data_IF_927485220406
#
_entry.id   IF_927485220406
#
_cell.length_a   1.000
_cell.length_b   1.000
_cell.length_c   1.000
_cell.angle_alpha   90.00
_cell.angle_beta   90.00
_cell.angle_gamma   90.00
#
_symmetry.space_group_name_H-M   'P 1'
#
loop_
_entity.id
_entity.type
_entity.pdbx_description
1 polymer ?
#
# COMPACT_ATOMS: atom_id res chain seq x y z
N UNK A 1 -13.51 -6.46 -5.65
CA UNK A 1 -12.73 -6.11 -7.00
C UNK A 1 -10.72 -5.36 -6.57
N UNK A 2 -10.11 -6.01 -7.09
CA UNK A 2 -8.84 -5.29 -6.88
C UNK A 2 -8.66 -4.08 -6.61
N UNK A 3 -9.10 -3.06 -7.57
CA UNK A 3 -9.38 -1.58 -7.03
C UNK A 3 -9.91 -1.32 -5.72
N UNK A 4 -10.80 -2.04 -5.41
CA UNK A 4 -11.56 -1.48 -4.25
C UNK A 4 -10.32 -1.71 -2.49
N UNK A 5 -9.79 -2.81 -2.77
CA UNK A 5 -8.50 -3.39 -1.96
C UNK A 5 -7.59 -2.07 -2.38
N UNK A 6 -7.35 -2.29 -3.38
CA UNK A 6 -6.15 -0.73 -3.45
C UNK A 6 -6.58 0.50 -2.61
N UNK A 7 -7.78 0.42 -2.86
CA UNK A 7 -8.57 2.33 -2.48
C UNK A 7 -8.71 1.90 -1.10
N UNK A 8 -8.92 0.72 -0.32
CA UNK A 8 -8.97 0.69 1.05
C UNK A 8 -7.50 0.90 1.98
N UNK A 9 -6.48 0.10 1.14
CA UNK A 9 -4.90 0.22 1.72
C UNK A 9 -4.68 1.80 2.05
N UNK A 10 -4.84 2.46 0.57
CA UNK A 10 -4.37 3.72 0.33
C UNK A 10 -4.88 4.57 1.36
N UNK A 11 -6.38 4.56 1.77
CA UNK A 11 -7.16 5.16 2.67
C UNK A 11 -6.47 4.88 4.45
N UNK A 12 -6.01 4.12 4.48
CA UNK A 12 -5.80 3.26 5.55
C UNK A 12 -4.14 3.87 5.79
N UNK A 13 -3.44 3.93 4.56
CA UNK A 13 -1.80 4.16 4.61
C UNK A 13 -1.91 6.29 4.84
N UNK A 14 -3.15 6.80 4.54
CA UNK A 14 -3.12 8.15 4.51
C UNK A 14 -3.40 8.29 5.50
N UNK A 15 -4.45 7.77 6.61
CA UNK A 15 -4.79 7.92 7.48
C UNK A 15 -3.94 7.85 8.78
N UNK A 16 -3.05 6.51 9.01
CA UNK A 16 -2.32 6.19 9.91
C UNK A 16 -0.88 6.44 9.28
N UNK A 17 -0.85 6.68 8.30
CA UNK A 17 0.97 6.94 7.81
C UNK A 17 1.61 5.75 7.26
N UNK A 18 1.22 4.68 7.78
CA UNK A 18 1.75 3.14 7.14
C UNK A 18 0.85 2.19 7.46
N UNK A 19 1.33 1.07 6.85
CA UNK A 19 0.56 0.11 6.88
C UNK A 19 1.59 -1.55 6.84
N UNK A 20 1.04 -2.32 7.94
CA UNK A 20 1.90 -3.64 7.93
C UNK A 20 1.26 -4.95 7.01
N UNK A 21 1.57 -6.02 6.65
CA UNK A 21 1.31 -6.76 6.14
C UNK A 21 -0.55 -7.25 6.99
N UNK A 22 0.12 -8.07 7.92
CA UNK A 22 -0.71 -8.12 9.00
C UNK A 22 -2.21 -6.73 9.10
N UNK A 23 -2.02 -5.88 8.63
CA UNK A 23 -3.02 -5.25 9.47
C UNK A 23 -3.93 -5.30 7.51
N UNK A 24 -2.76 -5.25 6.51
CA UNK A 24 -4.03 -5.45 5.42
C UNK A 24 -4.37 -6.23 4.87
N UNK A 25 -4.22 -7.60 5.62
CA UNK A 25 -4.93 -8.94 5.32
C UNK A 25 -6.04 -8.49 6.41
N UNK A 26 -6.35 -8.06 7.58
CA UNK A 26 -7.16 -7.83 8.64
C UNK A 26 -8.12 -6.84 7.57
N UNK A 27 -8.12 -5.71 7.21
CA UNK A 27 -8.23 -4.73 6.26
C UNK A 27 -9.33 -5.09 5.37
N UNK A 28 -8.68 -5.73 4.26
CA UNK A 28 -8.88 -6.39 3.10
C UNK A 28 -9.76 -7.82 3.45
N UNK A 29 -9.32 -8.36 4.48
CA UNK A 29 -9.63 -10.09 4.52
C UNK A 29 -9.42 -11.01 3.72
N UNK A 30 -8.00 -10.50 3.30
CA UNK A 30 -7.59 -11.14 2.29
C UNK A 30 -6.67 -12.31 2.90
N UNK A 31 -6.38 -13.80 2.52
CA UNK A 31 -4.78 -14.35 2.95
C UNK A 31 -3.69 -13.71 2.46
N UNK A 32 -2.52 -14.79 2.88
CA UNK A 32 -1.40 -13.78 3.47
C UNK A 32 -0.89 -13.33 1.64
N UNK A 33 -1.50 -15.00 1.06
CA UNK A 33 -0.61 -14.77 -0.66
C UNK A 33 -1.16 -13.63 -1.49
N UNK A 34 -2.67 -13.84 -1.06
CA UNK A 34 -3.46 -12.25 -1.64
C UNK A 34 -2.81 -10.97 -1.53
N UNK A 35 -2.75 -10.70 0.02
CA UNK A 35 -2.45 -9.29 0.12
C UNK A 35 -0.58 -9.13 -0.15
N UNK A 36 -0.03 -10.30 0.21
CA UNK A 36 1.53 -9.85 -0.44
C UNK A 36 1.44 -9.53 -1.82
N UNK A 37 0.71 -10.16 -2.88
CA UNK A 37 0.65 -10.14 -4.15
C UNK A 37 -0.06 -8.64 -4.75
N UNK A 38 -1.18 -8.28 -3.40
CA UNK A 38 -1.61 -6.96 -3.74
C UNK A 38 -0.89 -5.56 -3.10
N UNK A 39 -0.35 -5.84 -2.33
CA UNK A 39 1.19 -4.74 -1.82
C UNK A 39 2.11 -4.78 -2.79
N UNK A 40 2.41 -6.05 -3.62
CA UNK A 40 3.56 -5.85 -4.67
C UNK A 40 3.43 -5.39 -5.93
N UNK A 41 2.05 -5.32 -6.20
CA UNK A 41 1.14 -4.82 -7.06
C UNK A 41 1.00 -3.25 -7.45
N UNK A 42 0.75 -3.19 -5.41
CA UNK A 42 0.59 -1.34 -5.34
C UNK A 42 2.04 -0.65 -5.37
N UNK A 43 2.98 -1.51 -4.95
CA UNK A 43 4.26 -1.22 -4.99
C UNK A 43 5.12 -0.87 -6.42
N UNK A 44 4.60 -1.68 -6.99
CA UNK A 44 5.55 -1.67 -8.69
C UNK A 44 4.51 -0.63 -9.09
N UNK A 45 2.85 -0.77 -8.76
CA UNK A 45 2.72 0.93 -9.58
C UNK A 45 2.91 1.82 -9.40
N UNK A 46 3.73 2.24 -8.00
CA UNK A 46 4.53 3.57 -7.47
C UNK A 46 3.35 3.84 -6.41
N UNK A 47 2.24 3.27 -5.83
CA UNK A 47 1.53 4.04 -4.80
C UNK A 47 2.11 3.69 -3.36
N UNK A 48 2.86 2.42 -3.23
CA UNK A 48 3.36 2.04 -1.80
C UNK A 48 5.00 1.94 -2.43
N UNK A 49 5.24 1.98 -0.99
CA UNK A 49 6.56 2.36 -0.84
C UNK A 49 7.26 1.25 0.66
N UNK A 50 7.68 0.14 0.21
CA UNK A 50 8.10 -0.48 1.43
C UNK A 50 10.04 0.07 2.24
N UNK A 51 9.09 -0.13 3.32
CA UNK A 51 10.20 0.04 4.42
C UNK A 51 10.40 -0.83 5.44
N UNK A 52 11.73 -0.90 6.00
CA UNK A 52 12.23 -1.97 6.77
C UNK A 52 12.17 -3.17 6.10
N UNK A 53 12.72 -3.82 7.16
CA UNK A 53 12.88 -5.37 6.89
C UNK A 53 12.07 -6.38 8.13
N UNK A 54 12.00 -7.87 7.62
CA UNK A 54 11.75 -8.40 8.79
C UNK A 54 10.01 -8.09 9.17
N UNK A 55 10.11 -8.35 10.55
CA UNK A 55 8.71 -8.36 11.42
C UNK A 55 8.26 -6.80 11.31
N UNK A 56 9.69 -5.64 10.92
CA UNK A 56 9.75 -4.30 10.94
C UNK A 56 9.12 -3.91 9.71
N UNK A 57 9.05 -4.49 8.68
CA UNK A 57 8.31 -4.29 7.27
C UNK A 57 7.25 -3.49 7.23
N UNK A 58 7.28 -2.28 6.58
CA UNK A 58 5.58 -1.91 6.48
C UNK A 58 5.84 -0.98 5.09
N UNK A 59 4.60 -0.33 4.66
CA UNK A 59 4.85 0.68 3.53
C UNK A 59 4.27 1.75 4.03
N UNK A 60 4.43 2.74 2.87
CA UNK A 60 4.04 3.95 2.97
C UNK A 60 3.74 4.24 1.97
N UNK A 61 3.04 5.28 1.67
CA UNK A 61 2.26 6.46 0.44
C UNK A 61 3.61 6.40 -0.43
N UNK A 62 3.61 5.64 -1.71
CA UNK A 62 4.54 6.12 -2.75
C UNK A 62 4.40 7.01 -3.58
N UNK A 63 5.96 7.50 -3.95
CA UNK A 63 5.74 9.31 -4.37
C UNK A 63 4.96 8.75 -6.00
N UNK A 64 4.13 8.54 -6.02
CA UNK A 64 2.94 8.30 -7.53
C UNK A 64 2.34 8.88 -7.26
N UNK A 65 1.60 9.67 -5.89
CA UNK A 65 0.74 9.83 -5.52
C UNK A 65 0.89 11.50 -5.68
N UNK A 66 2.56 12.16 -5.89
CA UNK A 66 2.91 13.48 -5.75
C UNK A 66 3.68 13.99 -7.38
N UNK A 67 3.35 12.51 -7.79
CA UNK A 67 4.32 12.80 -9.38
C UNK A 67 3.10 13.40 -10.41
N UNK A 68 2.03 13.28 -9.92
CA UNK A 68 0.80 13.80 -10.43
C UNK A 68 0.85 15.28 -10.60
N UNK A 69 1.01 16.20 -9.16
CA UNK A 69 1.15 17.24 -8.62
C UNK A 69 2.21 18.50 -9.40
N UNK A 70 3.59 17.24 -9.13
CA UNK A 70 4.73 17.85 -10.30
C UNK A 70 4.88 17.78 -11.43
N UNK A 71 3.93 17.39 -12.61
CA UNK A 71 3.65 17.39 -13.76
C UNK A 71 3.04 18.33 -14.21
N UNK A 72 1.93 19.07 -13.17
CA UNK A 72 1.02 20.15 -13.39
C UNK A 72 2.00 21.18 -13.18
N UNK A 73 2.96 21.49 -12.14
CA UNK A 73 3.94 22.25 -12.09
C UNK A 73 4.88 22.28 -13.00
#
# INVERSE_FOLDING_TARGET
APIQHEQMVLSYVRQHGRIKRAEAMELCRLSEGQVKNLLKRMCKAGLLVLEGAGPAAHYRIGSSDRVVLDEIG
#
